data_IF_904864551741
#
_entry.id   IF_904864551741
#
_cell.length_a   1.000
_cell.length_b   1.000
_cell.length_c   1.000
_cell.angle_alpha   90.00
_cell.angle_beta   90.00
_cell.angle_gamma   90.00
#
_symmetry.space_group_name_H-M   'P 1'
#
loop_
_entity.id
_entity.type
_entity.pdbx_description
1 polymer ?
#
# COMPACT_ATOMS: atom_id res chain seq x y z
N UNK A 1 -23.29 -19.99 16.38
CA UNK A 1 -21.63 -19.52 16.06
C UNK A 1 -20.58 -18.97 17.25
N UNK A 2 -19.58 -20.07 16.78
CA UNK A 2 -18.91 -19.68 17.93
C UNK A 2 -17.88 -18.41 17.50
N UNK A 3 -17.09 -17.61 18.46
CA UNK A 3 -16.59 -16.79 17.94
C UNK A 3 -15.11 -17.51 18.48
N UNK A 4 -13.91 -17.04 17.70
CA UNK A 4 -12.56 -17.43 18.10
C UNK A 4 -11.80 -16.30 18.59
N UNK A 5 -10.53 -15.86 19.36
CA UNK A 5 -10.12 -15.03 19.62
C UNK A 5 -9.18 -14.79 18.91
N UNK A 6 -9.04 -13.95 18.29
CA UNK A 6 -7.54 -13.69 17.55
C UNK A 6 -6.78 -12.05 18.25
N UNK A 7 -5.78 -12.81 17.73
CA UNK A 7 -4.59 -11.45 18.12
C UNK A 7 -4.49 -10.21 17.13
N UNK A 8 -3.85 -9.39 17.45
CA UNK A 8 -3.16 -8.40 16.83
C UNK A 8 -2.89 -8.47 15.09
N UNK A 9 -2.55 -9.41 15.06
CA UNK A 9 -1.72 -9.76 13.62
C UNK A 9 -2.73 -9.97 12.35
N UNK A 10 -4.19 -10.91 12.92
CA UNK A 10 -4.84 -10.60 12.53
C UNK A 10 -6.07 -9.76 12.21
N UNK A 11 -6.00 -8.45 12.72
CA UNK A 11 -6.37 -7.32 12.55
C UNK A 11 -5.24 -6.53 11.38
N UNK A 12 -4.09 -6.58 11.75
CA UNK A 12 -3.36 -5.71 10.88
C UNK A 12 -3.58 -6.65 8.77
N UNK A 13 -3.29 -7.64 9.48
CA UNK A 13 -3.95 -8.53 7.89
C UNK A 13 -5.03 -8.17 7.04
N UNK A 14 -5.86 -7.72 8.69
CA UNK A 14 -7.74 -7.78 7.31
C UNK A 14 -7.19 -6.07 7.31
N UNK A 15 -6.66 -5.26 7.40
CA UNK A 15 -6.52 -3.78 7.19
C UNK A 15 -5.68 -4.06 5.89
N UNK A 16 -4.68 -4.41 5.52
CA UNK A 16 -3.89 -4.87 4.19
C UNK A 16 -4.74 -5.04 3.25
N UNK A 17 -5.44 -6.65 3.73
CA UNK A 17 -6.61 -7.24 2.93
C UNK A 17 -7.77 -6.00 2.32
N UNK A 18 -8.07 -4.88 3.04
CA UNK A 18 -9.34 -3.73 2.65
C UNK A 18 -8.36 -2.80 2.34
N UNK A 19 -6.87 -2.67 2.05
CA UNK A 19 -6.29 -1.74 1.18
C UNK A 19 -6.33 -0.56 2.42
N UNK A 20 -6.59 -0.73 3.50
CA UNK A 20 -6.17 0.73 4.70
C UNK A 20 -4.66 1.19 4.39
N UNK A 21 -4.58 2.18 4.73
CA UNK A 21 -3.35 2.36 4.63
C UNK A 21 -2.60 2.58 6.35
N UNK A 22 -1.86 2.76 7.00
CA UNK A 22 -1.04 3.42 8.44
C UNK A 22 -0.11 3.92 8.15
N UNK A 23 0.18 5.00 8.52
CA UNK A 23 1.01 5.84 8.61
C UNK A 23 1.79 5.64 10.20
N UNK A 24 3.11 5.34 9.79
CA UNK A 24 4.01 5.20 10.90
C UNK A 24 5.19 6.26 11.14
N UNK A 25 5.67 6.48 12.11
CA UNK A 25 7.11 7.11 12.11
C UNK A 25 7.75 7.00 11.25
N UNK A 26 8.15 5.88 10.73
CA UNK A 26 9.25 5.88 9.43
C UNK A 26 8.78 6.57 8.01
N UNK A 27 7.60 6.34 7.98
CA UNK A 27 6.72 6.55 6.68
C UNK A 27 6.21 8.72 6.81
N UNK A 28 6.36 9.43 7.52
CA UNK A 28 5.80 10.33 8.39
C UNK A 28 6.19 11.57 7.19
N UNK A 29 5.36 12.33 6.47
CA UNK A 29 5.91 13.43 5.49
C UNK A 29 5.69 12.96 4.31
N UNK A 30 5.64 11.14 3.68
CA UNK A 30 6.53 11.08 3.10
C UNK A 30 5.22 10.69 1.85
N UNK A 31 3.80 11.21 1.84
CA UNK A 31 2.90 11.02 1.04
C UNK A 31 2.21 12.24 1.09
N UNK A 32 1.52 12.14 0.05
CA UNK A 32 0.39 12.89 0.08
C UNK A 32 -1.17 12.08 0.09
N UNK A 33 -2.20 12.33 0.53
CA UNK A 33 -3.18 11.32 0.70
C UNK A 33 -3.78 10.60 -0.07
N UNK A 34 -3.57 11.11 -1.52
CA UNK A 34 -3.74 10.55 -3.09
C UNK A 34 -2.79 9.09 -2.76
N UNK A 35 -1.62 9.38 -2.71
CA UNK A 35 -0.81 8.16 -3.02
C UNK A 35 -1.12 7.13 -2.05
N UNK A 36 -2.00 7.66 -0.95
CA UNK A 36 -2.22 6.25 -0.23
C UNK A 36 -3.36 5.78 -0.04
N UNK A 37 -4.24 6.26 -1.19
CA UNK A 37 -5.97 6.01 -1.47
C UNK A 37 -6.89 6.44 -0.88
N UNK A 38 -6.29 7.86 0.37
CA UNK A 38 -7.01 8.18 1.76
C UNK A 38 -8.07 8.90 0.61
N UNK A 39 -8.34 9.61 -0.39
CA UNK A 39 -9.01 9.82 -1.45
C UNK A 39 -10.17 9.10 -2.00
N UNK A 40 -9.69 7.82 -2.35
CA UNK A 40 -10.68 6.73 -2.68
C UNK A 40 -11.35 5.61 -1.48
N UNK A 41 -11.02 6.17 -0.03
CA UNK A 41 -11.36 5.46 1.13
C UNK A 41 -12.49 6.79 1.71
N UNK A 42 -12.95 7.61 1.10
CA UNK A 42 -13.17 8.95 1.47
C UNK A 42 -13.26 9.77 2.56
N UNK A 43 -11.49 9.51 3.22
CA UNK A 43 -11.12 10.40 4.27
C UNK A 43 -10.57 11.49 3.89
N UNK A 44 -10.46 12.27 2.60
CA UNK A 44 -10.98 13.59 2.42
C UNK A 44 -12.48 13.86 1.81
N UNK A 45 -12.90 15.11 2.99
CA UNK A 45 -13.98 16.08 2.19
C UNK A 45 -13.44 17.17 1.85
N UNK A 46 -13.69 17.31 0.25
CA UNK A 46 -13.15 18.81 0.00
C UNK A 46 -14.36 19.78 0.09
N UNK A 47 -15.40 19.68 0.46
CA UNK A 47 -16.11 20.53 0.92
C UNK A 47 -16.45 21.17 1.78
N UNK A 48 -15.62 20.88 3.13
CA UNK A 48 -15.52 21.56 4.29
C UNK A 48 -14.52 22.68 4.69
N UNK A 49 -14.19 23.37 5.73
CA UNK A 49 -13.62 24.43 5.82
C UNK A 49 -12.36 24.04 5.32
N UNK A 50 -11.39 25.40 5.38
CA UNK A 50 -10.09 25.11 5.71
C UNK A 50 -9.48 24.68 6.25
N UNK A 51 -8.70 23.86 5.71
CA UNK A 51 -7.66 22.87 6.77
C UNK A 51 -6.16 22.96 6.15
N UNK A 52 -4.85 22.62 6.72
CA UNK A 52 -3.60 22.65 6.79
C UNK A 52 -3.34 22.00 5.35
N UNK A 53 -2.60 22.73 4.45
CA UNK A 53 -2.02 21.30 3.30
C UNK A 53 -3.09 21.37 2.10
N UNK A 54 -4.43 21.43 2.89
CA UNK A 54 -6.00 21.30 1.56
C UNK A 54 -5.18 21.83 0.50
N UNK A 55 -4.41 23.34 -0.30
CA UNK A 55 -4.35 23.19 -1.58
C UNK A 55 -4.05 22.28 -2.07
N UNK A 56 -2.48 21.27 -1.59
CA UNK A 56 -1.94 20.45 -2.23
C UNK A 56 -2.56 19.50 -1.88
N UNK A 57 -3.72 19.37 -1.82
CA UNK A 57 -4.79 17.76 -1.53
C UNK A 57 -5.89 18.28 -2.96
N UNK A 58 -6.22 19.64 -2.84
CA UNK A 58 -7.24 19.93 -3.90
C UNK A 58 -6.65 19.76 -5.43
N UNK A 59 -5.57 20.37 -5.28
CA UNK A 59 -4.73 20.75 -6.66
C UNK A 59 -5.13 18.98 -7.57
N UNK A 60 -3.80 18.51 -6.53
CA UNK A 60 -3.97 16.89 -7.28
C UNK A 60 -5.57 16.77 -7.30
N UNK A 61 -6.38 16.77 -6.56
CA UNK A 61 -7.63 16.45 -7.07
C UNK A 61 -8.58 17.06 -8.24
N UNK A 62 -8.44 18.67 -8.53
CA UNK A 62 -8.85 19.37 -9.28
C UNK A 62 -8.43 19.21 -10.69
N UNK A 63 -6.86 19.32 -11.11
CA UNK A 63 -6.10 20.09 -11.93
C UNK A 63 -4.45 18.77 -12.60
N UNK A 64 -4.94 17.84 -11.14
CA UNK A 64 -3.59 16.99 -11.38
C UNK A 64 -4.07 15.68 -11.90
N UNK A 65 -3.23 14.66 -12.49
CA UNK A 65 -3.37 13.39 -12.70
C UNK A 65 -2.33 12.97 -11.17
N UNK A 66 -3.09 12.00 -10.64
CA UNK A 66 -2.58 10.89 -9.76
C UNK A 66 -1.47 9.56 -10.95
N UNK A 67 -0.17 10.09 -10.16
CA UNK A 67 0.90 9.74 -10.73
C UNK A 67 1.51 8.34 -9.69
N UNK A 68 0.73 8.24 -9.03
CA UNK A 68 1.51 7.35 -7.45
C UNK A 68 0.19 6.81 -6.81
N UNK A 69 0.12 5.52 -6.60
CA UNK A 69 -0.83 4.92 -5.87
C UNK A 69 -0.44 3.93 -5.26
N UNK A 70 -1.49 3.35 -3.99
CA UNK A 70 -1.25 2.09 -3.34
C UNK A 70 -1.79 0.87 -4.06
N UNK A 71 -0.98 -0.16 -3.69
CA UNK A 71 -1.65 -1.51 -4.45
C UNK A 71 -1.50 -2.53 -3.00
N UNK A 72 -2.18 -3.56 -3.53
CA UNK A 72 -2.22 -4.67 -2.82
C UNK A 72 -1.57 -5.50 -3.25
N UNK A 73 -0.49 -6.34 -2.87
CA UNK A 73 0.63 -6.84 -3.04
C UNK A 73 0.88 -8.47 -2.30
N UNK A 74 1.54 -9.31 -2.52
CA UNK A 74 2.02 -10.27 -2.12
C UNK A 74 3.54 -10.92 -2.43
N UNK A 75 4.44 -11.05 -1.15
CA UNK A 75 5.71 -11.05 -1.04
C UNK A 75 6.03 -12.83 -0.36
N UNK A 76 6.62 -13.53 -0.97
CA UNK A 76 7.13 -14.55 -0.76
C UNK A 76 8.73 -14.30 0.00
N UNK A 77 8.75 -14.32 1.45
CA UNK A 77 9.60 -13.98 2.05
C UNK A 77 9.82 -14.76 3.51
N UNK A 78 11.07 -14.98 4.48
CA UNK A 78 10.76 -15.89 5.89
C UNK A 78 11.42 -14.55 6.46
N UNK A 79 12.17 -13.38 5.41
CA UNK A 79 12.25 -11.88 6.24
C UNK A 79 10.95 -11.09 6.43
N UNK A 80 10.59 -10.30 7.27
CA UNK A 80 9.48 -9.50 6.86
C UNK A 80 10.54 -7.97 6.78
N UNK A 81 9.27 -7.68 5.48
CA UNK A 81 9.48 -6.15 5.60
C UNK A 81 9.14 -5.32 6.10
N UNK A 82 9.67 -3.68 5.96
CA UNK A 82 9.13 -2.81 6.72
C UNK A 82 8.11 -1.82 6.33
N UNK A 83 7.80 -1.12 6.85
CA UNK A 83 6.95 0.12 6.64
C UNK A 83 8.10 1.49 6.25
N UNK A 84 7.87 1.69 5.11
CA UNK A 84 8.87 2.95 4.51
C UNK A 84 10.53 2.07 3.58
N UNK A 85 10.23 0.70 3.40
CA UNK A 85 11.22 -0.08 2.74
C UNK A 85 10.77 -0.07 1.23
N UNK A 86 12.41 0.52 0.60
CA UNK A 86 12.14 0.56 -1.06
C UNK A 86 11.95 -0.24 -1.84
N UNK A 87 10.94 0.01 -2.62
CA UNK A 87 10.95 -1.38 -3.81
C UNK A 87 11.18 -0.52 -5.54
N UNK A 88 11.95 -1.55 -5.94
CA UNK A 88 12.18 -1.35 -7.30
C UNK A 88 11.70 -2.18 -8.31
N UNK A 89 12.53 -1.90 -9.72
CA UNK A 89 11.96 -2.37 -10.26
C UNK A 89 13.25 -3.29 -10.94
N UNK A 90 12.75 -4.04 -12.61
CA UNK A 90 14.03 -5.08 -12.83
C UNK A 90 15.33 -4.07 -12.96
N UNK A 91 15.58 -2.72 -13.15
CA UNK A 91 16.36 -2.21 -13.56
C UNK A 91 17.19 -1.71 -12.27
N UNK A 92 16.69 -1.89 -11.19
CA UNK A 92 17.09 -1.57 -9.40
C UNK A 92 16.84 0.14 -9.41
N UNK A 93 16.00 0.59 -10.61
CA UNK A 93 15.83 1.67 -9.71
C UNK A 93 14.04 1.58 -8.62
N UNK A 94 14.27 2.98 -7.71
CA UNK A 94 13.58 3.18 -6.86
C UNK A 94 12.00 3.84 -7.56
N UNK A 95 11.31 2.46 -7.40
CA UNK A 95 9.10 2.87 -8.32
C UNK A 95 8.83 3.62 -6.62
N UNK A 96 8.95 3.18 -5.80
CA UNK A 96 7.89 3.11 -4.91
C UNK A 96 8.48 2.74 -3.07
N UNK A 97 7.83 2.31 -2.32
CA UNK A 97 7.85 2.09 -0.68
C UNK A 97 6.99 1.01 -0.40
N UNK A 98 7.46 0.80 0.28
CA UNK A 98 5.87 0.06 1.66
C UNK A 98 5.44 0.64 2.43
N UNK A 99 3.88 0.76 2.75
CA UNK A 99 3.11 1.63 3.43
C UNK A 99 2.83 0.55 4.54
N UNK A 100 2.50 -0.71 4.21
CA UNK A 100 1.82 -1.55 5.40
C UNK A 100 2.28 -2.58 5.29
N UNK A 101 2.91 -3.60 6.36
CA UNK A 101 2.77 -5.19 5.99
C UNK A 101 2.47 -5.74 7.24
N UNK A 102 1.67 -6.96 6.47
CA UNK A 102 1.10 -8.09 7.88
C UNK A 102 1.82 -9.40 7.14
N UNK A 103 2.02 -10.26 8.04
CA UNK A 103 2.02 -12.11 7.74
C UNK A 103 0.71 -12.77 7.15
N UNK A 104 0.71 -13.19 6.02
CA UNK A 104 -0.16 -13.92 5.45
C UNK A 104 0.35 -15.08 5.24
N UNK A 105 1.45 -16.29 5.16
CA UNK A 105 1.25 -17.16 5.20
C UNK A 105 2.29 -17.94 6.40
N UNK A 106 1.88 -18.82 6.87
CA UNK A 106 2.46 -19.79 7.85
C UNK A 106 2.81 -21.28 7.48
N UNK A 107 4.33 -21.67 7.64
CA UNK A 107 4.42 -22.98 7.36
C UNK A 107 4.11 -23.86 8.75
N UNK A 108 3.84 -25.40 8.97
CA UNK A 108 3.60 -26.45 9.88
C UNK A 108 4.19 -26.37 10.94
N UNK A 109 5.09 -25.10 11.19
CA UNK A 109 5.69 -24.84 12.41
C UNK A 109 5.30 -23.65 12.73
N UNK A 110 4.38 -22.82 12.15
CA UNK A 110 4.43 -21.32 12.59
C UNK A 110 5.20 -20.50 12.01
N UNK A 111 6.14 -20.70 11.51
CA UNK A 111 7.39 -19.71 10.73
C UNK A 111 6.18 -19.03 9.62
N UNK A 112 6.61 -17.43 9.76
CA UNK A 112 6.34 -16.55 8.18
C UNK A 112 6.49 -17.18 7.31
N UNK A 113 6.00 -17.56 6.21
CA UNK A 113 6.71 -17.48 4.51
C UNK A 113 6.55 -16.65 3.56
N UNK A 114 5.53 -15.53 3.59
CA UNK A 114 4.52 -14.65 3.22
C UNK A 114 4.07 -13.38 4.02
N UNK A 115 4.24 -12.50 3.39
CA UNK A 115 3.37 -11.04 3.75
C UNK A 115 2.81 -10.53 2.98
N UNK A 116 1.73 -9.92 3.09
CA UNK A 116 0.70 -9.17 2.46
C UNK A 116 1.16 -7.42 2.76
N UNK A 117 1.35 -7.05 1.76
CA UNK A 117 1.64 -5.80 2.07
C UNK A 117 0.92 -4.65 1.23
N UNK A 118 0.58 -3.55 1.33
CA UNK A 118 0.45 -2.54 1.16
C UNK A 118 1.31 -1.42 0.30
N UNK A 119 1.95 -1.78 -1.05
CA UNK A 119 2.96 -0.81 -1.56
C UNK A 119 2.33 0.36 -2.53
N UNK A 120 2.70 1.39 -1.90
CA UNK A 120 2.78 2.81 -3.16
C UNK A 120 3.49 2.70 -4.00
N UNK A 121 3.42 2.74 -5.11
CA UNK A 121 4.04 2.87 -6.55
C UNK A 121 3.77 4.17 -7.37
N UNK A 122 4.93 4.34 -8.24
CA UNK A 122 4.51 5.12 -9.57
C UNK A 122 3.79 4.18 -10.46
N UNK A 123 2.73 4.44 -10.79
CA UNK A 123 1.59 3.73 -11.55
C UNK A 123 2.05 2.81 -12.82
N UNK A 124 2.70 3.84 -13.84
CA UNK A 124 3.88 3.70 -14.70
C UNK A 124 4.50 2.48 -14.30
N UNK A 125 4.92 2.23 -13.50
CA UNK A 125 6.34 1.28 -12.92
C UNK A 125 5.46 -0.39 -12.64
N UNK A 126 4.86 0.08 -12.15
CA UNK A 126 3.67 -0.88 -12.16
C UNK A 126 2.50 -1.51 -13.11
N UNK A 127 2.76 -1.33 -13.74
CA UNK A 127 2.23 -1.01 -15.01
C UNK A 127 3.31 -2.10 -15.94
N UNK A 128 4.35 -1.47 -16.18
CA UNK A 128 5.43 -1.83 -16.89
C UNK A 128 5.88 -3.24 -16.67
N UNK A 129 5.81 -3.73 -15.62
CA UNK A 129 6.82 -5.21 -14.86
C UNK A 129 6.83 -5.40 -13.47
N UNK A 130 7.50 -6.45 -13.59
CA UNK A 130 7.64 -7.33 -11.86
C UNK A 130 8.45 -6.04 -10.79
N UNK A 131 7.65 -5.71 -9.87
CA UNK A 131 8.06 -5.03 -8.60
C UNK A 131 9.20 -6.19 -7.70
N UNK A 132 9.92 -5.18 -7.05
CA UNK A 132 10.55 -6.44 -6.16
C UNK A 132 11.23 -5.10 -4.46
N UNK A 133 11.57 -5.73 -3.98
CA UNK A 133 12.11 -5.98 -2.38
C UNK A 133 12.97 -6.78 -2.17
N UNK A 134 14.36 -5.69 -1.81
CA UNK A 134 15.28 -7.11 -1.60
C UNK A 134 15.95 -8.01 -2.50
N UNK A 135 15.49 -8.20 -4.19
CA UNK A 135 15.26 -8.57 -5.15
C UNK A 135 14.53 -9.98 -4.85
N UNK A 136 13.62 -9.64 -3.91
CA UNK A 136 12.38 -10.59 -4.23
C UNK A 136 11.44 -10.42 -4.68
N UNK A 137 10.65 -10.95 -5.37
CA UNK A 137 9.40 -10.11 -6.62
C UNK A 137 8.24 -10.32 -5.57
N UNK A 138 7.17 -9.33 -5.74
CA UNK A 138 6.10 -8.77 -5.32
C UNK A 138 5.03 -9.06 -6.62
N UNK A 139 4.00 -9.84 -6.19
CA UNK A 139 2.68 -10.08 -6.64
C UNK A 139 1.73 -9.27 -6.68
N UNK A 140 0.91 -8.62 -7.96
CA UNK A 140 -0.25 -7.86 -7.65
C UNK A 140 -1.11 -9.09 -6.82
N UNK A 141 -1.93 -8.39 -5.91
CA UNK A 141 -3.74 -8.54 -5.72
C UNK A 141 -4.52 -7.90 -6.02
N UNK A 142 -5.98 -8.51 -6.33
CA UNK A 142 -7.12 -7.59 -6.61
C UNK A 142 -7.38 -6.42 -5.36
N UNK A 143 -7.32 -5.01 -5.43
CA UNK A 143 -7.59 -4.31 -4.35
C UNK A 143 -9.31 -4.53 -4.35
N UNK A 144 -9.93 -4.33 -2.89
CA UNK A 144 -11.07 -4.53 -2.81
C UNK A 144 -11.56 -2.95 -2.67
N UNK A 145 -11.09 -1.92 -3.61
CA UNK A 145 -11.87 -0.74 -4.24
C UNK A 145 -11.56 -0.53 -5.50
N UNK A 146 -12.19 0.09 -6.33
CA UNK A 146 -11.09 0.79 -7.47
C UNK A 146 -10.51 1.60 -7.42
N UNK A 147 -9.25 1.94 -8.03
CA UNK A 147 -8.07 2.57 -8.41
C UNK A 147 -8.64 3.83 -9.30
N UNK A 148 -9.49 3.61 -10.06
CA UNK A 148 -10.02 4.34 -10.62
C UNK A 148 -8.73 4.80 -12.18
N UNK A 149 -8.00 3.93 -12.62
CA UNK A 149 -6.70 3.57 -13.35
C UNK A 149 -7.42 3.30 -14.58
N UNK A 150 -6.87 3.97 -15.74
CA UNK A 150 -7.37 3.87 -17.25
C UNK A 150 -6.95 2.36 -17.30
N UNK A 151 -7.49 1.73 -18.09
CA UNK A 151 -6.67 0.14 -18.57
C UNK A 151 -6.23 0.87 -19.60
N UNK A 152 -4.21 0.40 -19.79
CA UNK A 152 -3.63 0.40 -21.03
C UNK A 152 -4.07 -0.60 -21.92
#
# INVERSE_FOLDING_TARGET
>A
MKTKLVGKPCWDWLDVQSGIPEIVPATQEQFVPQMVNLDLLHAINFKKGCYTGQEIVARTHYLGSVKRRTFLMTLSSKNSPQAGDKLTDEQQNEVGQIVRVAPSVLNANGEVTAFDVLAELRIEAQQSGPIYWNSHPLTSKVMPYSLGLAES
#
